data_IF_392093906844
#
_entry.id   IF_392093906844
#
_cell.length_a   1.000
_cell.length_b   1.000
_cell.length_c   1.000
_cell.angle_alpha   90.00
_cell.angle_beta   90.00
_cell.angle_gamma   90.00
#
_symmetry.space_group_name_H-M   'P 1'
#
loop_
_entity.id
_entity.type
_entity.pdbx_description
1 polymer ?
#
# COMPACT_ATOMS: atom_id res chain seq x y z
N UNK A 1 -0.64 -21.31 -1.31
CA UNK A 1 0.71 -20.90 -0.59
C UNK A 1 1.61 -19.85 -1.23
N UNK A 2 1.62 -18.80 -1.84
CA UNK A 2 2.81 -18.40 -2.84
C UNK A 2 3.83 -17.52 -1.77
N UNK A 3 5.05 -18.69 -1.32
CA UNK A 3 6.52 -18.59 -1.10
C UNK A 3 7.24 -17.59 -2.16
N UNK A 4 6.52 -16.17 -1.42
CA UNK A 4 7.40 -15.09 -2.38
C UNK A 4 9.25 -15.32 -2.32
N UNK A 5 9.53 -16.59 -2.76
CA UNK A 5 11.42 -15.91 -2.54
C UNK A 5 11.24 -14.27 -3.35
N UNK A 6 11.33 -13.38 -2.89
CA UNK A 6 12.00 -12.46 -3.52
C UNK A 6 13.73 -12.70 -3.90
N UNK A 7 13.74 -12.94 -4.77
CA UNK A 7 15.33 -12.93 -5.21
C UNK A 7 15.67 -11.47 -5.78
N UNK A 8 16.47 -11.05 -4.79
CA UNK A 8 17.24 -9.51 -4.70
C UNK A 8 18.25 -9.23 -3.68
N UNK A 9 18.46 -7.74 -3.55
CA UNK A 9 19.39 -7.08 -2.61
C UNK A 9 18.64 -6.69 -1.44
N UNK A 10 19.15 -6.78 -0.42
CA UNK A 10 18.99 -6.38 0.69
C UNK A 10 19.72 -4.63 0.66
N UNK A 11 19.26 -3.59 0.96
CA UNK A 11 20.47 -1.91 0.84
C UNK A 11 20.11 -1.24 1.89
N UNK A 12 20.64 -0.63 2.97
CA UNK A 12 20.42 0.31 3.87
C UNK A 12 20.64 1.82 3.09
N UNK A 13 20.45 2.14 4.14
CA UNK A 13 20.46 3.96 4.17
C UNK A 13 21.32 4.70 3.11
N UNK A 14 22.06 4.65 3.48
CA UNK A 14 23.67 4.79 2.72
C UNK A 14 22.95 4.80 1.00
N UNK A 15 22.83 3.72 0.53
CA UNK A 15 22.22 3.27 -0.80
C UNK A 15 21.02 4.12 -1.20
N UNK A 16 20.02 4.33 0.10
CA UNK A 16 18.49 5.07 -0.42
C UNK A 16 19.34 6.42 -0.44
N UNK A 17 19.85 7.32 0.47
CA UNK A 17 20.68 8.57 0.26
C UNK A 17 21.09 8.69 -1.30
N UNK A 18 22.29 7.78 -1.44
CA UNK A 18 23.12 7.72 -2.95
C UNK A 18 21.91 7.93 -3.93
N UNK A 19 21.24 6.85 -4.02
CA UNK A 19 20.03 6.95 -5.04
C UNK A 19 19.18 7.98 -5.14
N UNK A 20 18.67 8.70 -3.61
CA UNK A 20 17.89 9.90 -3.79
C UNK A 20 18.81 11.07 -4.04
N UNK A 21 20.20 11.21 -4.22
CA UNK A 21 20.52 12.24 -4.86
C UNK A 21 20.70 12.54 -6.33
N UNK A 22 21.65 11.28 -6.56
CA UNK A 22 22.11 11.42 -8.00
C UNK A 22 20.49 11.28 -8.85
N UNK A 23 19.56 10.82 -8.67
CA UNK A 23 17.95 11.53 -9.19
C UNK A 23 17.20 12.43 -9.18
N UNK A 24 18.09 13.43 -8.17
CA UNK A 24 17.42 14.57 -7.78
C UNK A 24 15.50 14.33 -6.84
N UNK A 25 15.98 13.65 -6.23
CA UNK A 25 14.57 12.84 -5.63
C UNK A 25 14.53 13.08 -4.10
N UNK A 26 13.00 13.30 -3.62
CA UNK A 26 13.50 13.44 -2.00
C UNK A 26 13.02 11.67 -1.03
N UNK A 27 12.26 11.26 -2.04
CA UNK A 27 11.58 10.20 -1.56
C UNK A 27 11.21 8.39 -2.29
N UNK A 28 11.93 7.46 -2.08
CA UNK A 28 11.50 6.51 -2.49
C UNK A 28 10.05 5.95 -1.98
N UNK A 29 9.24 5.67 -2.54
CA UNK A 29 7.95 4.65 -2.35
C UNK A 29 8.17 3.41 -2.46
N UNK A 30 7.22 2.39 -2.01
CA UNK A 30 7.53 0.94 -2.54
C UNK A 30 6.73 0.23 -1.82
N UNK A 31 6.59 -1.21 -1.96
CA UNK A 31 5.66 -2.16 -1.59
C UNK A 31 6.37 -3.31 -0.98
N UNK A 32 5.44 -4.39 -1.55
CA UNK A 32 6.32 -5.66 -1.57
C UNK A 32 6.64 -6.47 -0.58
N UNK A 33 6.82 -5.60 0.77
CA UNK A 33 6.89 -6.35 1.69
C UNK A 33 5.91 -5.79 3.00
N UNK A 34 5.26 -7.42 3.69
CA UNK A 34 4.34 -7.39 4.24
C UNK A 34 4.55 -6.11 5.52
N UNK A 35 3.56 -5.22 5.66
CA UNK A 35 3.16 -4.13 7.09
C UNK A 35 2.08 -4.70 7.30
N UNK A 36 2.52 -4.95 8.84
CA UNK A 36 1.23 -5.11 9.33
C UNK A 36 0.18 -3.82 10.04
N UNK A 37 0.69 -2.70 10.02
CA UNK A 37 0.08 -1.64 10.25
C UNK A 37 -0.22 -1.03 8.71
N UNK A 38 -0.50 -1.57 7.56
CA UNK A 38 -0.41 -0.87 6.26
C UNK A 38 0.24 -0.02 5.23
N UNK A 39 1.63 0.52 6.45
CA UNK A 39 2.51 0.92 5.89
C UNK A 39 3.72 1.21 6.40
N UNK A 40 5.23 1.41 6.32
CA UNK A 40 5.92 1.78 6.95
C UNK A 40 6.80 3.27 6.62
N UNK A 41 7.13 3.58 7.54
CA UNK A 41 8.22 4.60 7.18
C UNK A 41 9.59 4.31 7.61
N UNK A 42 10.50 4.43 6.79
CA UNK A 42 11.81 3.96 7.37
C UNK A 42 13.08 5.67 6.66
N UNK A 43 14.08 5.47 7.37
CA UNK A 43 15.17 5.71 7.37
C UNK A 43 14.91 7.66 6.96
N UNK A 44 14.48 7.65 8.38
CA UNK A 44 13.98 9.55 8.77
C UNK A 44 13.00 10.20 7.45
N UNK A 45 11.98 8.98 6.71
CA UNK A 45 10.97 9.75 6.04
C UNK A 45 11.64 9.67 4.54
N UNK A 46 12.95 8.92 4.43
CA UNK A 46 13.10 8.59 3.14
C UNK A 46 13.00 7.83 2.39
N UNK A 47 12.40 6.74 2.78
CA UNK A 47 11.40 5.46 2.25
C UNK A 47 10.28 4.87 2.55
N UNK A 48 9.49 4.96 1.74
CA UNK A 48 8.07 4.64 2.48
C UNK A 48 7.65 2.87 1.94
N UNK A 49 6.98 2.37 2.62
CA UNK A 49 6.95 0.75 2.84
C UNK A 49 5.12 1.27 2.44
N UNK A 50 4.28 0.40 1.57
CA UNK A 50 2.88 1.02 1.33
C UNK A 50 2.58 -0.40 1.14
N UNK A 51 1.64 -0.85 2.27
CA UNK A 51 0.41 -2.03 1.46
C UNK A 51 -0.58 -2.58 1.43
N UNK A 52 -1.26 -2.37 0.33
CA UNK A 52 -3.02 -2.65 0.03
C UNK A 52 -3.80 -3.74 0.61
N UNK A 53 -3.02 -4.99 0.72
CA UNK A 53 -4.27 -5.82 1.15
C UNK A 53 -4.66 -6.24 2.62
N UNK A 54 -5.49 -5.71 3.14
CA UNK A 54 -5.59 -6.02 4.56
C UNK A 54 -6.04 -7.73 4.73
N UNK A 55 -5.52 -8.33 5.77
CA UNK A 55 -5.38 -9.78 6.71
C UNK A 55 -4.97 -10.25 4.98
N UNK A 56 -3.94 -10.10 4.71
CA UNK A 56 -2.97 -11.12 3.44
C UNK A 56 -3.17 -12.55 4.12
N UNK A 57 -3.57 -13.55 3.13
CA UNK A 57 -3.75 -14.58 3.10
C UNK A 57 -4.84 -14.91 3.97
N UNK A 58 -5.87 -14.06 4.64
CA UNK A 58 -6.51 -14.53 5.47
C UNK A 58 -5.97 -15.45 6.92
N UNK A 59 -4.45 -15.03 6.66
CA UNK A 59 -4.16 -15.10 8.08
C UNK A 59 -3.09 -13.94 8.73
N UNK A 60 -2.70 -13.20 8.38
CA UNK A 60 -2.29 -12.26 8.43
C UNK A 60 -1.96 -10.99 9.64
N UNK A 61 -3.95 -10.87 9.51
CA UNK A 61 -4.59 -9.67 10.09
C UNK A 61 -3.83 -8.67 10.03
N UNK A 62 -3.30 -8.26 9.22
CA UNK A 62 -2.45 -6.82 8.66
C UNK A 62 -3.75 -5.96 8.48
N UNK A 63 -3.61 -4.39 8.46
CA UNK A 63 -4.55 -3.48 7.79
C UNK A 63 -3.69 -3.50 6.53
N UNK A 64 -4.62 -2.60 5.74
CA UNK A 64 -3.96 -1.74 4.31
C UNK A 64 -3.77 -0.38 4.32
N UNK A 65 -3.27 0.17 3.67
CA UNK A 65 -3.29 1.92 3.40
C UNK A 65 -2.80 2.33 1.97
N UNK A 66 -3.43 3.33 1.82
CA UNK A 66 -3.11 4.29 0.45
C UNK A 66 -2.33 5.68 0.90
N UNK A 67 -1.57 5.88 0.36
CA UNK A 67 -0.70 7.01 0.51
C UNK A 67 -1.29 7.84 -0.59
N UNK A 68 -1.96 9.03 0.02
CA UNK A 68 -2.13 10.29 -0.62
C UNK A 68 -0.79 11.21 -0.93
N UNK A 69 -0.92 11.87 -1.77
CA UNK A 69 0.23 12.52 -1.97
C UNK A 69 -0.04 13.90 -2.40
N UNK A 70 -0.04 15.08 -1.68
CA UNK A 70 -0.75 16.77 -2.09
C UNK A 70 0.46 17.38 -3.08
N UNK A 71 0.24 18.51 -3.36
CA UNK A 71 0.78 19.28 -4.11
C UNK A 71 1.77 19.95 -3.31
N UNK A 72 1.45 20.33 -2.51
CA UNK A 72 2.56 20.95 -1.21
C UNK A 72 3.51 20.01 -0.60
N UNK A 73 3.81 18.35 -1.38
CA UNK A 73 4.44 17.63 -1.01
C UNK A 73 3.88 16.70 0.36
N UNK A 74 2.76 17.52 1.06
CA UNK A 74 2.60 16.40 2.07
C UNK A 74 1.41 15.07 2.00
N UNK A 75 2.60 14.30 2.64
CA UNK A 75 1.65 12.68 2.89
C UNK A 75 0.83 12.30 3.71
N UNK A 76 -0.18 11.79 3.13
CA UNK A 76 -1.27 11.18 4.46
C UNK A 76 -1.53 10.15 3.94
N UNK A 77 -1.27 8.75 4.96
CA UNK A 77 -1.66 7.29 4.83
C UNK A 77 -2.99 7.36 5.57
N UNK A 78 -4.33 7.17 4.37
CA UNK A 78 -5.18 6.04 4.93
C UNK A 78 -5.17 4.71 5.34
N UNK A 79 -5.95 4.43 6.07
CA UNK A 79 -5.31 3.11 6.92
C UNK A 79 -6.88 2.28 6.83
N UNK A 80 -7.04 1.32 6.53
CA UNK A 80 -8.08 0.40 6.21
C UNK A 80 -8.11 -0.95 6.74
N UNK A 81 -9.15 -1.41 7.84
CA UNK A 81 -9.25 -2.85 8.17
C UNK A 81 -9.73 -3.76 6.82
N UNK A 82 -9.57 -5.38 7.27
CA UNK A 82 -10.58 -6.21 6.21
C UNK A 82 -12.19 -5.47 6.06
N UNK A 83 -12.57 -5.77 4.71
CA UNK A 83 -13.88 -5.64 4.58
C UNK A 83 -14.39 -6.73 5.47
N UNK A 84 -15.99 -6.73 5.69
CA UNK A 84 -16.67 -7.95 6.20
C UNK A 84 -16.87 -8.77 5.32
N UNK A 85 -17.15 -9.81 5.64
CA UNK A 85 -16.89 -11.19 4.83
C UNK A 85 -18.27 -10.69 3.93
N UNK A 86 -18.51 -10.64 2.66
CA UNK A 86 -19.43 -10.73 1.68
C UNK A 86 -20.33 -12.10 1.79
N UNK A 87 -21.69 -12.27 2.89
CA UNK A 87 -22.84 -12.60 2.71
C UNK A 87 -23.40 -13.24 1.62
N UNK A 88 -23.01 -12.98 0.50
CA UNK A 88 -23.26 -13.12 -1.14
C UNK A 88 -22.14 -14.25 -1.45
N UNK A 89 -21.10 -14.86 -0.55
CA UNK A 89 -20.74 -16.20 -1.58
C UNK A 89 -21.08 -17.09 -0.88
N UNK A 90 -22.86 -16.77 -0.33
CA UNK A 90 -23.44 -18.38 -0.28
C UNK A 90 -23.90 -17.98 -1.58
N UNK A 91 -23.81 -19.12 -2.44
CA UNK A 91 -24.54 -19.20 -3.73
C UNK A 91 -25.82 -19.65 -4.09
N UNK A 92 -26.33 -18.88 -3.26
CA UNK A 92 -28.52 -18.43 -2.92
C UNK A 92 -28.79 -16.65 -3.45
N UNK A 93 -27.86 -15.98 -3.40
CA UNK A 93 -28.52 -14.00 -3.51
C UNK A 93 -27.26 -13.76 -4.80
N UNK A 94 -27.71 -13.83 -6.23
CA UNK A 94 -27.49 -12.48 -6.43
C UNK A 94 -29.01 -11.64 -7.26
N UNK A 95 -29.20 -10.66 -7.09
CA UNK A 95 -29.78 -9.29 -7.17
C UNK A 95 -29.64 -7.75 -7.10
N UNK A 96 -29.16 -7.14 -7.92
CA UNK A 96 -29.09 -5.88 -8.00
C UNK A 96 -28.46 -5.00 -6.59
N UNK A 97 -27.57 -4.02 -7.49
CA UNK A 97 -27.82 -2.74 -7.54
C UNK A 97 -26.95 -1.85 -8.43
N UNK A 98 -27.02 -0.44 -8.72
CA UNK A 98 -26.50 0.17 -9.69
C UNK A 98 -25.68 1.76 -8.72
N UNK A 99 -24.64 2.11 -10.73
CA UNK A 99 -23.87 3.19 -10.32
C UNK A 99 -24.00 4.14 -9.15
N UNK A 100 -23.59 4.96 -8.99
CA UNK A 100 -23.29 6.18 -8.39
C UNK A 100 -21.77 6.67 -8.79
N UNK A 101 -21.27 7.64 -9.03
CA UNK A 101 -20.45 8.39 -10.08
C UNK A 101 -19.53 9.21 -9.55
N UNK A 102 -18.23 9.47 -10.25
CA UNK A 102 -17.20 10.76 -10.61
C UNK A 102 -16.43 10.42 -9.34
N UNK A 103 -14.91 10.41 -9.64
CA UNK A 103 -14.02 11.30 -8.90
C UNK A 103 -12.70 11.69 -9.90
N UNK A 104 -12.18 12.93 -9.40
CA UNK A 104 -10.62 13.47 -9.95
C UNK A 104 -9.80 12.74 -10.26
N UNK A 105 -8.75 13.03 -11.00
CA UNK A 105 -7.62 12.45 -11.08
C UNK A 105 -6.84 12.79 -10.32
N UNK A 106 -6.52 12.07 -9.02
CA UNK A 106 -5.89 12.11 -7.92
C UNK A 106 -4.75 10.65 -8.50
N UNK A 107 -3.38 11.02 -8.28
CA UNK A 107 -2.12 10.32 -8.63
C UNK A 107 -2.40 9.25 -7.55
N UNK A 108 -3.25 8.41 -7.33
CA UNK A 108 -3.44 6.81 -6.37
C UNK A 108 -2.13 6.50 -6.80
N UNK A 109 -1.59 5.89 -6.31
CA UNK A 109 -0.89 4.71 -5.65
C UNK A 109 -1.26 3.80 -5.09
N UNK A 110 -1.77 2.78 -5.59
CA UNK A 110 -2.31 1.28 -4.96
C UNK A 110 -0.90 0.54 -5.68
N UNK A 111 -0.28 -0.06 -4.91
CA UNK A 111 0.40 -1.27 -5.37
C UNK A 111 0.32 -2.20 -4.42
#
# INVERSE_FOLDING_TARGET
>A
MIFLFLQGYTFGIDIVQKFLEINNIEHILRAHQLCHEGYQVLYDGKLSTVWSAPNYCYRCANLASILEIYDNGQKKFNVFDAAPENEHDNPSTQNNQTRVSNQTISKILTV
#
